data_IF_086694938101
#
_entry.id   IF_086694938101
#
_cell.length_a   1.000
_cell.length_b   1.000
_cell.length_c   1.000
_cell.angle_alpha   90.00
_cell.angle_beta   90.00
_cell.angle_gamma   90.00
#
_symmetry.space_group_name_H-M   'P 1'
#
loop_
_entity.id
_entity.type
_entity.pdbx_description
1 polymer ?
#
# COMPACT_ATOMS: atom_id res chain seq x y z
N UNK A 1 32.03 41.21 -63.79
CA UNK A 1 32.02 39.99 -64.54
C UNK A 1 33.24 39.17 -63.93
N UNK A 2 32.25 38.12 -62.75
CA UNK A 2 32.93 36.62 -62.71
C UNK A 2 31.63 36.09 -61.55
N UNK A 3 30.80 34.76 -62.10
CA UNK A 3 29.86 34.30 -61.66
C UNK A 3 31.10 33.22 -61.36
N UNK A 4 30.53 32.68 -60.14
CA UNK A 4 31.09 31.13 -60.01
C UNK A 4 29.35 30.52 -58.84
N UNK A 5 29.29 29.50 -59.86
CA UNK A 5 28.25 28.51 -59.42
C UNK A 5 28.35 27.75 -58.38
N UNK A 6 27.65 27.11 -57.27
CA UNK A 6 27.48 25.97 -56.92
C UNK A 6 26.35 25.17 -56.16
N UNK A 7 25.75 24.13 -56.39
CA UNK A 7 24.51 23.78 -56.76
C UNK A 7 24.20 23.42 -55.10
N UNK A 8 22.49 22.97 -54.98
CA UNK A 8 21.71 22.66 -54.05
C UNK A 8 21.88 21.31 -53.39
N UNK A 9 22.35 21.69 -52.24
CA UNK A 9 22.14 19.97 -51.34
C UNK A 9 21.11 19.93 -50.82
N UNK A 10 20.19 19.14 -51.33
CA UNK A 10 19.06 17.95 -50.94
C UNK A 10 19.34 17.56 -49.38
N UNK A 11 18.75 17.78 -48.54
CA UNK A 11 18.94 17.35 -47.01
C UNK A 11 18.37 17.78 -45.79
N UNK A 12 17.47 18.72 -46.03
CA UNK A 12 16.64 19.10 -44.94
C UNK A 12 15.40 18.87 -44.74
N UNK A 13 14.22 18.96 -45.29
CA UNK A 13 12.92 18.71 -45.25
C UNK A 13 12.26 17.63 -45.03
N UNK A 14 13.01 16.21 -44.47
CA UNK A 14 12.20 14.96 -44.20
C UNK A 14 12.75 14.30 -42.66
N UNK A 15 13.39 14.71 -42.11
CA UNK A 15 12.76 14.84 -40.70
C UNK A 15 12.33 15.45 -39.96
N UNK A 16 11.53 16.32 -39.76
CA UNK A 16 10.73 17.61 -39.16
C UNK A 16 9.11 17.20 -39.42
N UNK A 17 8.53 16.18 -40.06
CA UNK A 17 7.51 15.93 -40.12
C UNK A 17 7.46 14.33 -39.52
N UNK A 18 8.72 13.34 -39.36
CA UNK A 18 8.88 12.25 -38.38
C UNK A 18 8.62 12.57 -36.88
N UNK A 19 8.93 13.56 -36.31
CA UNK A 19 8.95 14.15 -35.39
C UNK A 19 7.64 14.24 -34.77
N UNK A 20 6.65 14.94 -35.97
CA UNK A 20 5.74 15.38 -34.98
C UNK A 20 4.60 14.85 -35.54
N UNK A 21 4.79 13.59 -36.51
CA UNK A 21 4.18 12.14 -36.53
C UNK A 21 4.21 11.30 -34.78
N UNK A 22 5.18 11.49 -34.76
CA UNK A 22 5.17 10.41 -33.67
C UNK A 22 4.90 11.21 -31.88
N UNK A 23 5.38 12.55 -32.10
CA UNK A 23 4.38 13.61 -31.22
C UNK A 23 3.04 13.56 -31.38
N UNK A 24 2.08 13.28 -32.55
CA UNK A 24 0.66 13.44 -32.54
C UNK A 24 0.66 11.81 -32.43
N UNK A 25 0.82 10.92 -32.93
CA UNK A 25 0.70 9.69 -32.73
C UNK A 25 0.95 9.38 -31.23
N UNK A 26 1.85 9.94 -30.78
CA UNK A 26 1.80 9.74 -28.65
C UNK A 26 0.60 10.68 -28.23
N UNK A 27 0.36 11.63 -28.62
CA UNK A 27 -0.81 12.53 -27.97
C UNK A 27 -2.16 11.70 -27.98
N UNK A 28 -2.43 11.31 -29.45
CA UNK A 28 -3.57 10.26 -29.42
C UNK A 28 -3.68 9.31 -28.90
N UNK A 29 -2.53 8.58 -28.87
CA UNK A 29 -2.55 7.63 -28.34
C UNK A 29 -2.46 7.24 -26.89
N UNK A 30 -2.04 8.69 -26.11
CA UNK A 30 -1.94 8.93 -24.79
C UNK A 30 -3.34 9.66 -24.27
N UNK A 31 -4.23 10.21 -24.74
CA UNK A 31 -5.09 10.43 -24.75
C UNK A 31 -6.52 9.65 -25.28
N UNK A 32 -6.47 8.84 -25.84
CA UNK A 32 -7.06 7.52 -26.32
C UNK A 32 -7.07 6.36 -24.46
N UNK A 33 -6.01 6.16 -24.38
CA UNK A 33 -4.88 5.74 -23.24
C UNK A 33 -5.87 6.27 -21.57
N UNK A 34 -6.00 7.72 -21.60
CA UNK A 34 -6.62 8.87 -20.41
C UNK A 34 -8.40 8.57 -20.59
N UNK A 35 -8.18 8.40 -22.22
CA UNK A 35 -10.27 8.06 -22.33
C UNK A 35 -10.34 6.76 -22.07
N UNK A 36 -9.93 6.13 -22.22
CA UNK A 36 -10.16 4.56 -21.96
C UNK A 36 -10.17 4.43 -20.72
N UNK A 37 -8.90 4.61 -19.97
CA UNK A 37 -8.90 4.24 -18.39
C UNK A 37 -9.95 5.37 -17.19
N UNK A 38 -10.05 6.44 -17.88
CA UNK A 38 -11.00 7.49 -17.50
C UNK A 38 -12.65 6.72 -17.88
N UNK A 39 -12.79 6.11 -18.31
CA UNK A 39 -14.13 5.28 -18.47
C UNK A 39 -14.30 3.75 -17.86
N UNK A 40 -13.09 3.46 -17.08
CA UNK A 40 -12.83 2.65 -16.57
C UNK A 40 -13.93 2.91 -14.85
N UNK A 41 -15.08 2.49 -14.95
CA UNK A 41 -15.55 2.83 -13.41
C UNK A 41 -15.53 1.74 -12.39
N UNK A 42 -14.51 1.94 -11.41
CA UNK A 42 -13.80 1.17 -10.19
C UNK A 42 -15.15 1.65 -9.27
N UNK A 43 -16.75 1.72 -8.91
CA UNK A 43 -16.87 1.82 -7.74
C UNK A 43 -16.54 1.11 -6.74
N UNK A 44 -16.28 1.25 -5.12
CA UNK A 44 -16.04 0.18 -4.22
C UNK A 44 -17.17 -0.94 -4.02
N UNK A 45 -18.31 -0.26 -4.84
CA UNK A 45 -19.25 -1.71 -4.68
C UNK A 45 -18.96 -2.99 -5.11
N UNK A 46 -18.39 -2.47 -6.72
CA UNK A 46 -18.00 -3.31 -7.58
C UNK A 46 -16.94 -4.16 -6.95
N UNK A 47 -16.21 -3.94 -5.97
CA UNK A 47 -14.37 -4.69 -5.53
C UNK A 47 -15.05 -5.91 -4.26
N UNK A 48 -14.76 -7.22 -4.80
CA UNK A 48 -15.16 -8.14 -4.84
C UNK A 48 -14.79 -8.81 -3.66
N UNK A 49 -13.56 -8.12 -2.64
CA UNK A 49 -12.80 -8.61 -1.64
C UNK A 49 -13.89 -8.98 -0.64
N UNK A 50 -14.88 -9.11 -0.12
CA UNK A 50 -16.09 -9.78 0.54
C UNK A 50 -15.95 -10.96 0.57
N UNK A 51 -15.16 -11.51 -0.32
CA UNK A 51 -15.15 -12.93 -0.23
C UNK A 51 -13.85 -13.54 0.17
N UNK A 52 -12.57 -12.50 0.09
CA UNK A 52 -11.29 -13.12 0.57
C UNK A 52 -11.72 -12.76 2.36
N UNK A 53 -10.80 -13.87 2.87
CA UNK A 53 -11.01 -14.23 4.19
C UNK A 53 -9.95 -13.68 4.74
N UNK A 54 -9.32 -12.28 4.15
CA UNK A 54 -7.94 -11.85 4.60
C UNK A 54 -7.47 -10.32 3.38
N UNK A 55 -7.60 -9.33 3.99
CA UNK A 55 -7.09 -8.67 3.21
C UNK A 55 -5.75 -7.60 4.01
N UNK A 56 -5.30 -6.50 3.25
CA UNK A 56 -3.72 -5.85 3.66
C UNK A 56 -4.23 -4.58 3.11
N UNK A 57 -4.25 -3.31 3.86
CA UNK A 57 -4.71 -2.24 3.58
C UNK A 57 -3.30 -1.08 4.42
N UNK A 58 -3.02 -0.13 3.29
CA UNK A 58 -1.91 1.09 3.78
C UNK A 58 -2.82 1.76 2.91
N UNK A 59 -1.74 3.05 3.65
CA UNK A 59 -2.24 4.40 2.80
C UNK A 59 -0.55 5.83 2.55
N UNK A 60 -1.05 5.97 1.28
CA UNK A 60 0.38 6.73 1.59
C UNK A 60 0.33 8.38 0.94
N UNK A 61 0.76 9.53 1.45
CA UNK A 61 0.30 10.92 1.35
C UNK A 61 0.42 11.05 -0.43
N UNK A 62 -0.22 12.04 -1.08
CA UNK A 62 -0.63 12.35 -2.20
C UNK A 62 -0.69 13.69 -2.52
N UNK A 63 0.35 14.66 -3.08
CA UNK A 63 0.34 15.46 -3.50
C UNK A 63 -0.74 16.01 -4.45
N UNK A 64 -1.25 16.84 -4.74
CA UNK A 64 -1.71 17.28 -6.44
C UNK A 64 -1.36 19.12 -6.33
N UNK A 65 -0.71 18.94 -7.35
CA UNK A 65 0.52 20.86 -7.89
C UNK A 65 -0.31 21.71 -7.46
N UNK A 66 -1.63 21.94 -7.54
CA UNK A 66 -2.68 23.10 -7.75
C UNK A 66 -3.41 23.27 -6.39
N UNK A 67 -3.12 22.27 -5.30
CA UNK A 67 -3.58 21.99 -4.04
C UNK A 67 -2.49 22.10 -2.38
N UNK A 68 -3.12 22.97 -1.69
CA UNK A 68 -2.10 23.51 -0.58
C UNK A 68 -2.30 21.98 0.52
N UNK A 69 -3.67 21.23 0.23
CA UNK A 69 -4.14 20.28 1.02
C UNK A 69 -3.22 19.07 0.54
N UNK A 70 -3.08 17.94 1.60
CA UNK A 70 -2.94 16.71 1.51
C UNK A 70 -4.15 15.75 0.57
N UNK A 71 -3.66 14.62 -0.28
CA UNK A 71 -4.37 13.71 -0.52
C UNK A 71 -3.98 12.61 0.09
N UNK A 72 -4.21 11.40 0.09
CA UNK A 72 -3.82 9.85 0.52
C UNK A 72 -4.64 9.19 -1.23
N UNK A 73 -3.29 8.35 -1.19
CA UNK A 73 -3.68 7.06 -1.77
C UNK A 73 -3.19 5.92 -0.70
N UNK A 74 -5.23 5.40 -0.85
CA UNK A 74 -5.20 4.26 -0.22
C UNK A 74 -5.43 2.64 -1.01
N UNK A 75 -4.84 1.93 -0.29
CA UNK A 75 -4.36 0.70 -0.75
C UNK A 75 -4.95 -0.23 -0.11
N UNK A 76 -5.91 -1.27 -1.01
CA UNK A 76 -6.09 -2.58 -0.49
C UNK A 76 -5.66 -4.30 -1.54
N UNK A 77 -5.10 -4.72 -0.73
CA UNK A 77 -4.66 -6.19 -1.14
C UNK A 77 -5.07 -7.74 -0.66
N UNK A 78 -5.85 -8.44 -1.19
CA UNK A 78 -5.77 -9.37 -1.27
C UNK A 78 -4.94 -10.47 -1.79
N UNK A 79 -5.33 -11.87 -1.57
CA UNK A 79 -4.21 -12.69 -2.52
C UNK A 79 -3.92 -12.22 -3.84
N UNK A 80 -5.46 -12.28 -4.67
CA UNK A 80 -5.24 -12.09 -5.74
C UNK A 80 -5.93 -10.45 -6.54
N UNK A 81 -6.16 -9.59 -5.85
CA UNK A 81 -6.51 -8.20 -6.28
C UNK A 81 -6.08 -7.52 -5.59
N UNK A 82 -5.48 -6.24 -6.12
CA UNK A 82 -4.74 -4.78 -5.38
C UNK A 82 -5.99 -3.88 -5.98
N UNK A 83 -6.67 -2.63 -5.15
CA UNK A 83 -7.31 -1.67 -5.14
C UNK A 83 -6.33 -0.45 -4.79
N UNK A 84 -6.31 0.61 -5.14
CA UNK A 84 -5.65 1.52 -4.76
C UNK A 84 -7.03 3.14 -5.26
N UNK A 85 -7.15 3.72 -4.25
CA UNK A 85 -8.15 5.09 -4.49
C UNK A 85 -7.52 6.56 -3.59
N UNK A 86 -7.41 7.38 -4.65
CA UNK A 86 -6.74 8.85 -3.79
C UNK A 86 -8.25 9.79 -3.07
N UNK A 87 -8.15 9.90 -2.05
CA UNK A 87 -9.03 10.25 -1.05
C UNK A 87 -8.45 11.58 -0.93
N UNK A 88 -9.60 12.44 -0.36
CA UNK A 88 -8.53 13.98 0.47
C UNK A 88 -8.48 13.93 1.39
N UNK A 89 -8.66 12.78 2.51
CA UNK A 89 -8.36 12.56 4.03
C UNK A 89 -7.81 11.08 4.35
N UNK A 90 -6.67 11.47 5.60
CA UNK A 90 -6.70 9.98 6.30
C UNK A 90 -7.45 9.74 7.35
N UNK A 91 -8.79 9.84 7.19
CA UNK A 91 -9.60 9.73 7.75
C UNK A 91 -10.37 8.06 8.11
N UNK A 92 -11.25 7.96 9.19
CA UNK A 92 -11.76 6.19 9.61
C UNK A 92 -13.02 6.55 7.80
N UNK A 93 -13.23 7.46 7.95
CA UNK A 93 -14.31 7.55 6.98
C UNK A 93 -13.60 7.13 5.42
N UNK A 94 -12.69 7.61 4.95
CA UNK A 94 -12.06 7.35 4.39
C UNK A 94 -11.26 6.13 3.95
N UNK A 95 -10.68 5.37 5.27
CA UNK A 95 -10.77 3.85 5.69
C UNK A 95 -11.78 3.05 5.05
N UNK A 96 -12.94 3.29 5.60
CA UNK A 96 -14.07 2.30 5.52
C UNK A 96 -14.66 2.67 4.22
N UNK A 97 -14.45 3.68 3.81
CA UNK A 97 -15.05 3.81 1.65
C UNK A 97 -14.25 2.79 0.70
N UNK A 98 -12.75 2.53 1.65
CA UNK A 98 -11.93 1.66 0.94
C UNK A 98 -11.68 0.42 0.60
N UNK A 99 -11.81 -0.17 2.21
CA UNK A 99 -12.04 -1.57 3.05
C UNK A 99 -13.78 -1.98 2.62
N UNK A 100 -14.59 -1.64 3.05
CA UNK A 100 -15.78 -1.32 3.15
C UNK A 100 -16.67 -1.31 5.04
N UNK A 101 -17.44 -1.26 5.49
CA UNK A 101 -17.33 -1.03 6.67
C UNK A 101 -17.90 -2.42 7.28
N UNK A 102 -18.69 -3.10 5.88
CA UNK A 102 -19.25 -3.95 6.43
C UNK A 102 -18.08 -5.29 6.12
N UNK A 103 -16.88 -5.65 5.53
CA UNK A 103 -16.25 -6.31 5.35
C UNK A 103 -16.14 -6.77 6.56
N UNK A 104 -16.48 -8.44 6.81
CA UNK A 104 -16.31 -9.40 7.86
C UNK A 104 -14.79 -10.18 8.28
N UNK A 105 -14.03 -10.08 7.23
CA UNK A 105 -12.74 -10.64 7.36
C UNK A 105 -11.33 -10.15 7.91
N UNK A 106 -10.22 -10.66 8.39
CA UNK A 106 -9.20 -10.26 8.54
C UNK A 106 -8.57 -8.64 8.05
N UNK A 107 -8.37 -7.84 8.39
CA UNK A 107 -7.54 -6.85 8.01
C UNK A 107 -6.29 -6.72 8.54
N UNK A 108 -5.35 -6.95 8.35
CA UNK A 108 -4.24 -6.44 8.18
C UNK A 108 -3.15 -4.96 7.86
N UNK A 109 -3.04 -4.29 8.64
CA UNK A 109 -2.68 -3.03 8.56
C UNK A 109 -1.46 -2.08 9.90
N UNK A 110 -1.26 -0.94 9.33
CA UNK A 110 -0.15 -0.76 10.07
C UNK A 110 -1.08 -0.08 11.30
N UNK A 111 -0.57 1.41 12.65
CA UNK A 111 -1.32 1.55 13.63
C UNK A 111 -2.08 2.78 13.27
N UNK A 112 -2.29 3.15 11.88
CA UNK A 112 -3.24 4.15 11.72
C UNK A 112 -4.18 3.91 12.14
N UNK A 113 -4.24 5.65 13.00
CA UNK A 113 -6.22 5.38 13.53
C UNK A 113 -6.87 5.73 12.93
N UNK A 114 -7.20 5.88 11.78
CA UNK A 114 -8.31 5.61 10.75
C UNK A 114 -8.87 4.07 10.66
N UNK A 115 -7.79 2.98 11.50
CA UNK A 115 -8.46 2.09 11.09
C UNK A 115 -9.21 1.11 12.71
N UNK A 116 -8.95 2.16 13.54
CA UNK A 116 -9.41 1.39 15.08
C UNK A 116 -11.23 1.84 15.11
N UNK A 117 -11.80 1.45 14.42
CA UNK A 117 -13.17 0.98 14.18
C UNK A 117 -13.17 -0.50 13.65
N UNK A 118 -12.42 -0.58 13.17
CA UNK A 118 -11.81 -2.52 13.11
C UNK A 118 -11.86 -3.59 14.48
N UNK A 119 -13.03 -4.32 14.41
CA UNK A 119 -12.91 -4.96 15.66
C UNK A 119 -11.38 -5.76 15.99
N UNK A 120 -11.31 -5.29 17.15
CA UNK A 120 -9.75 -5.91 17.84
C UNK A 120 -9.45 -7.23 17.32
N UNK A 121 -10.57 -8.24 17.19
CA UNK A 121 -10.78 -9.72 16.52
C UNK A 121 -10.21 -10.18 15.77
N UNK A 122 -10.52 -8.95 14.50
CA UNK A 122 -10.25 -9.08 12.76
C UNK A 122 -8.81 -7.93 12.73
N UNK A 123 -8.47 -7.08 13.43
CA UNK A 123 -7.44 -6.20 13.01
C UNK A 123 -6.14 -7.13 13.59
N UNK A 124 -5.32 -7.33 12.17
CA UNK A 124 -3.67 -7.73 13.17
C UNK A 124 -3.12 -6.31 12.48
N UNK A 125 -2.55 -5.82 13.65
CA UNK A 125 -1.20 -4.90 13.44
C UNK A 125 0.29 -5.44 12.97
N UNK A 126 0.59 -4.39 12.26
CA UNK A 126 2.10 -5.00 11.69
C UNK A 126 3.12 -4.53 12.79
N UNK A 127 3.39 -5.72 12.57
CA UNK A 127 4.50 -6.14 14.01
C UNK A 127 5.98 -5.13 13.65
N UNK A 128 6.39 -4.98 12.32
CA UNK A 128 7.32 -4.28 11.61
C UNK A 128 7.20 -2.83 11.73
N UNK A 129 6.12 -2.53 12.32
CA UNK A 129 5.87 -1.21 12.57
C UNK A 129 5.69 -0.57 14.13
N UNK A 130 5.36 -2.04 14.74
CA UNK A 130 5.76 -1.74 16.36
C UNK A 130 6.95 -1.54 16.23
N UNK A 131 7.76 -2.90 15.99
CA UNK A 131 9.27 -2.50 16.29
C UNK A 131 9.79 -1.55 16.22
N UNK A 132 9.53 -0.49 14.80
CA UNK A 132 10.14 1.02 14.28
C UNK A 132 10.21 1.51 15.41
N UNK A 133 8.40 1.63 15.94
CA UNK A 133 7.83 2.68 16.64
C UNK A 133 8.53 2.29 18.31
N UNK A 134 9.03 1.26 18.48
CA UNK A 134 9.75 0.79 19.85
C UNK A 134 11.16 1.01 19.62
N UNK A 135 11.67 0.57 18.63
CA UNK A 135 13.12 1.19 18.26
C UNK A 135 13.69 3.03 18.61
N UNK A 136 12.26 3.27 18.32
CA UNK A 136 13.06 4.99 18.45
C UNK A 136 12.49 5.52 20.22
N UNK A 137 12.16 4.14 20.85
CA UNK A 137 11.81 4.49 22.66
C UNK A 137 13.30 4.07 22.84
N UNK A 138 13.95 2.81 22.25
CA UNK A 138 15.42 2.09 22.41
C UNK A 138 16.77 3.33 22.62
N UNK A 139 16.41 4.00 21.19
CA UNK A 139 17.16 4.91 20.89
C UNK A 139 16.79 6.53 21.38
N UNK A 140 15.76 6.41 22.71
CA UNK A 140 15.65 7.43 22.79
C UNK A 140 17.05 8.46 23.61
N UNK A 141 17.35 9.42 23.19
CA UNK A 141 18.43 10.54 23.20
C UNK A 141 18.45 10.71 24.59
N UNK A 142 17.59 11.09 25.89
CA UNK A 142 17.76 11.04 27.10
C UNK A 142 18.28 9.87 27.66
N UNK A 143 17.93 8.75 27.31
CA UNK A 143 18.64 7.26 27.75
C UNK A 143 17.82 6.79 29.18
N UNK A 144 18.63 6.26 30.00
CA UNK A 144 17.59 5.97 30.85
C UNK A 144 16.57 4.69 31.35
N UNK A 145 15.50 4.90 32.09
CA UNK A 145 14.53 4.04 31.83
C UNK A 145 13.80 3.85 30.93
N UNK A 146 13.55 5.00 30.62
CA UNK A 146 12.91 5.10 28.83
C UNK A 146 13.42 4.18 27.81
N UNK A 147 14.43 4.37 27.63
CA UNK A 147 15.73 3.77 26.67
C UNK A 147 15.84 2.16 27.32
N UNK A 148 15.94 1.98 28.26
CA UNK A 148 15.88 0.67 29.32
C UNK A 148 14.65 -0.19 28.61
N UNK A 149 13.36 0.17 28.73
CA UNK A 149 12.18 -0.18 28.29
C UNK A 149 12.13 -0.52 27.27
N UNK A 150 12.41 0.66 26.27
CA UNK A 150 12.48 0.47 25.11
C UNK A 150 13.62 -0.73 24.14
N UNK A 151 14.55 -1.08 24.64
CA UNK A 151 15.40 -2.20 24.20
C UNK A 151 14.58 -3.43 24.40
N UNK A 152 14.62 -3.71 26.00
CA UNK A 152 13.64 -4.83 26.16
C UNK A 152 12.42 -5.52 25.71
N UNK A 153 11.86 -4.04 25.33
CA UNK A 153 10.24 -4.21 24.35
C UNK A 153 11.03 -4.75 22.84
N UNK A 154 12.07 -4.17 22.19
CA UNK A 154 12.71 -4.60 20.94
C UNK A 154 13.29 -6.10 20.78
N UNK A 155 14.03 -6.24 21.66
CA UNK A 155 14.35 -7.85 21.89
C UNK A 155 13.55 -9.01 21.86
N UNK A 156 12.40 -8.46 22.92
CA UNK A 156 10.86 -9.41 22.22
C UNK A 156 10.52 -9.06 21.40
N UNK A 157 10.28 -8.35 20.75
CA UNK A 157 9.69 -8.34 19.25
C UNK A 157 11.16 -8.86 18.51
N UNK A 158 12.12 -8.82 18.59
CA UNK A 158 12.88 -9.65 17.51
C UNK A 158 12.63 -11.31 17.94
N UNK A 159 12.66 -12.07 19.12
CA UNK A 159 12.19 -12.85 19.71
C UNK A 159 11.06 -13.51 19.01
N UNK A 160 9.72 -12.52 18.88
CA UNK A 160 8.92 -13.09 18.10
C UNK A 160 8.80 -13.42 16.80
N UNK A 161 9.30 -12.25 15.47
CA UNK A 161 10.11 -12.13 14.33
C UNK A 161 10.86 -13.95 14.67
N UNK A 162 11.76 -13.33 15.14
CA UNK A 162 12.53 -15.03 15.40
C UNK A 162 11.64 -17.03 15.50
N UNK A 163 11.00 -16.42 16.77
CA UNK A 163 10.01 -17.47 16.88
C UNK A 163 8.84 -18.03 16.03
N UNK A 164 8.64 -16.75 14.81
CA UNK A 164 7.68 -17.54 13.86
C UNK A 164 8.68 -17.79 12.45
N UNK A 165 9.93 -17.12 12.06
CA UNK A 165 10.37 -17.62 11.01
C UNK A 165 10.61 -18.92 11.32
N UNK A 166 11.29 -19.54 12.45
CA UNK A 166 11.72 -20.69 12.70
C UNK A 166 9.95 -21.79 12.90
N UNK A 167 9.39 -21.20 12.70
CA UNK A 167 7.72 -21.85 12.33
C UNK A 167 7.67 -22.46 11.19
N UNK A 168 8.05 -21.39 10.38
CA UNK A 168 7.47 -21.04 8.98
C UNK A 168 8.79 -22.22 8.43
N UNK A 169 9.79 -22.53 8.62
CA UNK A 169 11.03 -23.20 8.69
C UNK A 169 11.17 -24.77 8.91
N UNK A 170 9.91 -25.05 9.51
CA UNK A 170 9.85 -26.40 10.08
C UNK A 170 10.81 -26.77 11.11
N UNK A 171 11.32 -26.10 12.02
CA UNK A 171 12.18 -26.28 12.79
C UNK A 171 11.81 -25.92 14.38
N UNK A 172 10.22 -25.62 14.23
CA UNK A 172 9.38 -25.43 15.19
C UNK A 172 7.95 -26.56 15.38
N UNK A 173 7.75 -27.31 16.18
CA UNK A 173 5.74 -27.73 15.95
C UNK A 173 5.45 -26.92 16.48
N UNK A 174 3.91 -26.90 16.11
CA UNK A 174 2.99 -26.33 15.94
C UNK A 174 3.10 -25.39 18.01
N UNK A 175 2.45 -26.43 18.48
CA UNK A 175 2.68 -26.50 20.32
C UNK A 175 3.83 -26.01 21.23
N UNK A 176 5.07 -26.12 20.46
CA UNK A 176 5.98 -25.64 21.27
C UNK A 176 6.15 -23.99 20.38
N UNK A 177 5.95 -23.82 19.23
CA UNK A 177 5.53 -22.44 18.89
C UNK A 177 4.30 -21.55 19.30
N UNK A 178 3.47 -21.68 19.46
CA UNK A 178 2.36 -21.28 20.34
C UNK A 178 2.11 -21.44 22.05
N UNK A 179 3.28 -22.10 22.40
CA UNK A 179 4.07 -22.05 24.12
C UNK A 179 4.80 -20.93 23.94
N UNK A 180 5.73 -20.73 22.80
CA UNK A 180 6.65 -19.65 22.95
C UNK A 180 6.50 -18.26 23.22
N UNK A 181 5.37 -18.43 22.35
CA UNK A 181 4.25 -17.37 21.78
C UNK A 181 3.60 -16.30 23.21
N UNK A 182 2.95 -17.32 23.60
CA UNK A 182 2.20 -17.03 24.80
C UNK A 182 3.55 -16.65 25.99
N UNK A 183 4.36 -17.00 25.64
CA UNK A 183 5.42 -16.52 27.23
C UNK A 183 6.04 -14.79 26.77
N UNK A 184 6.24 -15.08 25.12
CA UNK A 184 6.61 -14.00 24.46
C UNK A 184 5.55 -12.21 25.03
N UNK A 185 4.19 -12.69 24.53
CA UNK A 185 3.15 -12.03 24.47
C UNK A 185 3.34 -12.30 26.20
N UNK A 186 2.86 -12.47 27.12
CA UNK A 186 3.27 -12.20 28.68
C UNK A 186 4.42 -11.09 28.93
N UNK A 187 5.62 -11.48 29.09
CA UNK A 187 6.50 -10.68 28.76
C UNK A 187 6.05 -9.53 28.24
N UNK A 188 5.52 -9.20 26.56
CA UNK A 188 5.51 -8.13 26.37
C UNK A 188 4.81 -7.37 27.06
N UNK A 189 3.32 -7.79 27.70
CA UNK A 189 2.48 -6.94 28.43
C UNK A 189 3.23 -6.60 29.39
N UNK A 190 4.10 -6.90 30.33
CA UNK A 190 4.47 -6.85 31.42
C UNK A 190 5.60 -5.44 30.73
N UNK A 191 6.62 -5.51 30.05
CA UNK A 191 7.23 -4.85 29.69
C UNK A 191 6.42 -3.30 29.33
N UNK A 192 5.18 -3.20 28.84
CA UNK A 192 4.69 -2.31 28.05
C UNK A 192 3.62 -1.44 29.15
N UNK A 193 3.31 -2.51 30.39
CA UNK A 193 2.99 -2.09 31.66
C UNK A 193 3.93 -1.20 32.44
N UNK A 194 5.25 -1.52 32.50
CA UNK A 194 6.06 -0.56 33.23
C UNK A 194 6.30 0.89 32.00
N UNK A 195 6.25 0.44 30.66
CA UNK A 195 6.24 1.35 29.49
C UNK A 195 5.05 2.90 29.70
N UNK A 196 3.95 2.03 30.76
CA UNK A 196 3.14 3.50 30.93
C UNK A 196 3.64 4.12 31.66
N UNK A 197 4.39 3.71 32.72
CA UNK A 197 4.81 5.30 33.79
C UNK A 197 6.16 5.46 33.37
N UNK A 198 6.52 5.98 32.08
CA UNK A 198 7.76 6.59 31.96
C UNK A 198 7.25 7.92 31.90
N UNK A 199 8.48 8.85 31.91
CA UNK A 199 7.93 10.41 32.09
C UNK A 199 7.81 10.45 30.87
N UNK A 200 8.40 9.80 29.91
CA UNK A 200 8.63 10.82 28.41
C UNK A 200 6.94 10.74 27.89
N UNK A 201 5.97 11.63 27.70
CA UNK A 201 4.48 11.52 27.57
C UNK A 201 4.78 10.44 26.24
N UNK A 202 5.19 10.79 24.96
CA UNK A 202 4.96 10.57 23.67
C UNK A 202 5.47 8.75 24.36
N UNK A 203 6.42 8.38 24.79
CA UNK A 203 6.29 7.15 24.63
C UNK A 203 5.82 5.98 25.90
N UNK A 204 4.98 6.63 26.89
CA UNK A 204 3.80 6.30 28.04
C UNK A 204 2.56 6.09 26.83
N UNK A 205 2.43 7.29 26.17
CA UNK A 205 1.09 6.91 25.22
C UNK A 205 1.13 6.15 24.36
N UNK A 206 2.44 5.31 23.62
CA UNK A 206 2.42 4.30 22.45
C UNK A 206 2.38 3.22 23.50
N UNK A 207 2.63 3.29 24.99
CA UNK A 207 2.76 1.56 25.82
C UNK A 207 1.47 1.45 25.96
N UNK A 208 0.72 2.78 26.15
CA UNK A 208 -0.79 2.70 26.36
C UNK A 208 -1.47 2.40 25.32
N UNK A 209 -1.00 2.67 24.30
CA UNK A 209 -2.15 2.85 22.43
C UNK A 209 -1.60 0.94 22.86
N UNK A 210 -0.75 0.17 22.58
CA UNK A 210 -0.30 -0.66 22.49
C UNK A 210 -0.78 -1.98 23.72
N UNK A 211 -0.98 -1.46 25.07
CA UNK A 211 -1.83 -2.06 25.78
C UNK A 211 -3.16 -2.21 25.53
N UNK A 212 -4.05 -1.01 24.96
CA UNK A 212 -5.60 -0.71 24.57
C UNK A 212 -5.69 -1.39 23.40
N UNK A 213 -4.78 -1.85 22.38
CA UNK A 213 -4.79 -2.80 21.28
C UNK A 213 -4.25 -4.34 21.06
N UNK A 214 -4.02 -4.50 22.37
CA UNK A 214 -3.70 -5.62 22.68
C UNK A 214 -3.99 -6.89 21.85
N UNK A 215 -5.36 -7.22 22.11
CA UNK A 215 -5.82 -8.34 20.62
C UNK A 215 -5.28 -8.47 19.32
N UNK A 216 -5.83 -7.15 18.81
CA UNK A 216 -4.88 -6.93 17.42
C UNK A 216 -3.23 -7.13 17.14
N UNK A 217 -2.34 -6.82 18.08
CA UNK A 217 -1.17 -7.60 17.90
C UNK A 217 -0.96 -9.06 17.88
N UNK A 218 -1.67 -9.63 18.62
CA UNK A 218 -1.78 -11.41 18.52
C UNK A 218 -2.78 -11.74 17.28
N UNK A 219 -3.60 -11.38 17.03
CA UNK A 219 -4.82 -12.39 16.29
C UNK A 219 -4.06 -13.04 15.31
N UNK A 220 -2.93 -13.14 14.60
CA UNK A 220 -2.12 -14.07 13.64
C UNK A 220 -1.66 -15.31 14.57
N UNK A 221 -2.14 -15.45 15.89
CA UNK A 221 -2.23 -16.25 16.71
C UNK A 221 -3.76 -17.50 16.33
N UNK A 222 -4.00 -16.76 16.28
CA UNK A 222 -5.70 -17.80 15.74
C UNK A 222 -5.42 -18.45 14.97
N UNK A 223 -4.84 -17.59 13.33
CA UNK A 223 -4.80 -19.07 12.20
C UNK A 223 -3.02 -18.23 11.56
N UNK A 224 -2.68 -19.61 11.52
CA UNK A 224 -1.09 -19.14 10.73
C UNK A 224 -1.10 -18.43 9.35
N UNK A 225 -2.10 -18.91 8.71
CA UNK A 225 -2.30 -18.04 7.43
C UNK A 225 -2.17 -16.30 7.76
N UNK A 226 -2.97 -16.16 8.79
CA UNK A 226 -2.59 -14.39 9.23
C UNK A 226 -1.17 -13.95 9.57
N UNK A 227 -0.17 -13.07 8.51
CA UNK A 227 0.73 -12.95 8.56
C UNK A 227 1.05 -11.65 9.86
N UNK A 228 2.63 -12.10 10.18
CA UNK A 228 2.90 -10.99 11.08
C UNK A 228 3.03 -9.66 10.56
N UNK A 229 3.09 -9.32 9.49
CA UNK A 229 3.34 -7.93 9.12
C UNK A 229 2.66 -7.42 7.78
N UNK A 230 2.55 -5.99 7.34
CA UNK A 230 1.73 -5.67 6.63
C UNK A 230 2.97 -5.51 4.98
N UNK A 231 3.63 -6.63 4.94
CA UNK A 231 4.37 -6.55 3.44
C UNK A 231 3.61 -6.49 2.21
N UNK A 232 2.44 -7.18 2.14
CA UNK A 232 2.31 -7.07 0.53
C UNK A 232 1.69 -6.24 0.48
N UNK A 233 0.42 -5.21 1.29
CA UNK A 233 0.31 -3.73 1.28
C UNK A 233 1.83 -2.82 0.91
N UNK A 234 2.68 -2.90 1.75
CA UNK A 234 4.00 -2.41 1.28
C UNK A 234 4.49 -2.44 0.21
N UNK A 235 4.24 -3.81 -0.52
CA UNK A 235 5.05 -3.95 -1.58
C UNK A 235 4.26 -3.49 -2.83
N UNK A 236 2.72 -3.86 -2.63
CA UNK A 236 1.84 -3.14 -3.29
C UNK A 236 2.23 -1.52 -3.96
N UNK A 237 1.59 -1.11 -2.99
CA UNK A 237 1.86 0.73 -2.47
C UNK A 237 3.13 1.30 -3.14
N UNK A 238 3.83 0.31 -3.20
CA UNK A 238 5.90 0.51 -3.89
C UNK A 238 5.54 1.55 -5.30
N UNK A 239 4.81 0.54 -5.92
CA UNK A 239 4.78 1.32 -7.55
C UNK A 239 3.78 2.76 -7.72
N UNK A 240 2.93 3.22 -7.25
CA UNK A 240 2.59 4.11 -6.55
C UNK A 240 3.52 5.49 -6.17
N UNK A 241 4.46 4.59 -4.80
CA UNK A 241 5.48 5.64 -4.60
C UNK A 241 6.49 6.13 -5.47
N UNK A 242 7.10 5.43 -6.04
CA UNK A 242 7.86 5.25 -7.32
C UNK A 242 6.97 5.97 -8.71
N UNK A 243 6.38 5.94 -8.93
CA UNK A 243 5.92 6.55 -9.96
C UNK A 243 5.11 8.80 -9.56
N UNK A 244 5.57 8.67 -7.67
CA UNK A 244 4.95 9.58 -7.26
C UNK A 244 6.36 10.88 -7.45
N UNK A 245 7.43 10.15 -7.24
CA UNK A 245 8.69 10.80 -7.18
C UNK A 245 9.34 11.27 -8.58
N UNK A 246 8.82 10.43 -9.46
CA UNK A 246 9.35 10.77 -11.10
C UNK A 246 8.22 11.63 -11.71
N UNK A 247 6.71 11.31 -11.48
CA UNK A 247 6.00 12.26 -12.03
C UNK A 247 5.53 13.70 -12.02
N UNK A 248 6.14 13.47 -10.73
CA UNK A 248 5.24 15.03 -10.10
C UNK A 248 4.13 15.42 -9.66
N UNK A 249 3.57 14.40 -9.08
CA UNK A 249 1.81 14.00 -9.11
C UNK A 249 1.31 14.50 -9.81
N UNK A 250 -0.07 14.76 -9.53
CA UNK A 250 -1.01 15.55 -10.47
C UNK A 250 -1.53 16.13 -10.14
N UNK A 251 -2.58 17.16 -11.39
CA UNK A 251 -2.75 18.26 -11.52
C UNK A 251 -4.45 18.49 -11.22
N UNK A 252 -5.38 16.98 -11.29
CA UNK A 252 -6.55 17.46 -11.42
C UNK A 252 -7.12 16.11 -11.12
N UNK A 253 -8.55 15.74 -10.98
CA UNK A 253 -9.09 15.11 -10.50
C UNK A 253 -9.24 13.48 -11.15
N UNK A 254 -8.98 13.92 -12.31
CA UNK A 254 -9.06 13.03 -13.49
C UNK A 254 -7.62 12.43 -13.67
N UNK A 255 -6.72 13.01 -13.36
CA UNK A 255 -5.30 12.58 -13.45
C UNK A 255 -5.22 11.95 -11.67
N UNK A 256 -5.74 11.74 -10.76
CA UNK A 256 -6.00 10.98 -9.30
C UNK A 256 -6.34 9.88 -9.75
N UNK A 257 -7.75 9.74 -10.44
CA UNK A 257 -8.66 8.69 -10.80
C UNK A 257 -7.81 7.70 -11.88
N UNK A 258 -7.12 8.54 -13.01
CA UNK A 258 -6.37 7.45 -13.93
C UNK A 258 -5.14 6.51 -13.23
N UNK A 259 -4.39 7.43 -12.33
CA UNK A 259 -3.19 7.00 -11.31
C UNK A 259 -4.24 5.61 -10.23
N UNK A 260 -4.54 5.64 -9.60
CA UNK A 260 -5.17 4.51 -8.75
C UNK A 260 -5.83 3.75 -9.42
N UNK A 261 -6.64 3.69 -10.93
CA UNK A 261 -7.18 3.04 -11.71
C UNK A 261 -5.87 2.02 -12.48
N UNK A 262 -4.41 2.33 -13.11
CA UNK A 262 -3.94 2.26 -13.43
C UNK A 262 -3.11 1.22 -12.20
N UNK A 263 -2.55 2.17 -11.24
CA UNK A 263 -1.83 1.09 -9.91
C UNK A 263 -2.86 -0.13 -9.74
N UNK A 264 -3.97 0.02 -9.58
CA UNK A 264 -5.35 -0.93 -9.29
C UNK A 264 -4.84 -2.37 -10.52
N UNK A 265 -4.83 -1.77 -11.95
CA UNK A 265 -4.86 -2.67 -12.83
C UNK A 265 -3.48 -3.82 -13.06
N UNK A 266 -2.42 -2.53 -12.50
CA UNK A 266 -1.21 -3.70 -12.77
C UNK A 266 -0.77 -4.32 -11.63
N UNK A 267 -1.10 -3.64 -10.31
CA UNK A 267 -0.92 -4.71 -9.29
C UNK A 267 -1.78 -5.75 -9.36
N UNK A 268 -2.76 -5.61 -10.10
CA UNK A 268 -3.79 -6.97 -9.81
C UNK A 268 -3.54 -7.79 -11.06
N UNK A 269 -2.67 -7.19 -11.98
CA UNK A 269 -2.36 -8.39 -12.99
C UNK A 269 -1.38 -9.10 -12.91
N UNK A 270 -0.35 -8.34 -11.93
CA UNK A 270 0.99 -8.96 -11.20
C UNK A 270 0.55 -10.34 -10.39
N UNK A 271 -0.14 -9.69 -9.65
CA UNK A 271 -0.74 -10.95 -8.65
C UNK A 271 -1.44 -12.11 -9.63
N UNK A 272 -2.26 -11.84 -10.40
CA UNK A 272 -2.64 -13.22 -11.40
C UNK A 272 -1.91 -13.67 -12.40
N UNK A 273 -1.00 -13.28 -12.18
CA UNK A 273 0.61 -13.64 -13.45
C UNK A 273 0.10 -13.29 -14.93
N UNK A 274 -1.04 -12.53 -14.69
CA UNK A 274 -1.19 -11.71 -16.65
C UNK A 274 -0.47 -10.71 -16.37
N UNK A 275 -0.14 -10.38 -18.19
CA UNK A 275 0.84 -9.49 -18.39
C UNK A 275 -0.59 -7.79 -18.84
N UNK A 276 0.08 -7.08 -17.79
CA UNK A 276 -0.59 -5.73 -17.98
C UNK A 276 -0.93 -4.99 -19.13
N UNK A 277 0.04 -4.91 -19.89
CA UNK A 277 -0.04 -4.60 -21.05
C UNK A 277 -1.07 -4.89 -21.91
N UNK A 278 -1.09 -6.73 -22.33
CA UNK A 278 -2.12 -6.92 -22.86
C UNK A 278 -3.36 -6.75 -22.22
N UNK A 279 -3.94 -6.73 -20.85
CA UNK A 279 -5.20 -6.64 -20.41
C UNK A 279 -5.33 -5.00 -20.52
N UNK A 280 -4.60 -4.05 -20.84
CA UNK A 280 -4.74 -2.83 -20.84
C UNK A 280 -4.84 -2.43 -22.47
N UNK A 281 -4.19 -3.33 -23.39
CA UNK A 281 -4.72 -3.18 -24.80
C UNK A 281 -6.15 -3.65 -25.14
N UNK A 282 -6.29 -4.89 -24.04
CA UNK A 282 -7.81 -5.19 -24.81
C UNK A 282 -8.64 -4.03 -24.07
N UNK A 283 -8.63 -3.66 -23.03
CA UNK A 283 -9.22 -2.79 -22.37
C UNK A 283 -9.48 -1.48 -23.50
N UNK A 284 -8.04 -1.14 -23.54
CA UNK A 284 -8.45 0.20 -24.97
C UNK A 284 -9.03 -0.52 -26.38
N UNK A 285 -8.71 -1.53 -26.72
CA UNK A 285 -9.62 -1.84 -27.95
C UNK A 285 -11.04 -2.14 -27.85
N UNK A 286 -11.65 -2.54 -26.78
CA UNK A 286 -12.62 -2.46 -26.12
C UNK A 286 -13.76 -1.31 -25.99
N UNK A 287 -12.74 -0.50 -25.53
CA UNK A 287 -13.29 0.93 -25.74
C UNK A 287 -13.93 2.12 -27.08
N UNK A 288 -12.30 1.55 -28.01
CA UNK A 288 -12.45 2.16 -28.88
C UNK A 288 -13.35 1.62 -29.85
N UNK A 289 -13.84 0.60 -29.89
CA UNK A 289 -14.98 -0.56 -30.47
C UNK A 289 -15.86 -0.21 -29.55
N UNK A 290 -16.35 0.55 -28.63
CA UNK A 290 -17.64 0.76 -28.10
C UNK A 290 -18.05 -0.20 -27.69
N UNK A 291 -17.43 -1.60 -27.05
CA UNK A 291 -18.03 -2.97 -26.63
C UNK A 291 -17.26 -2.70 -25.28
N UNK A 292 -18.30 -4.11 -24.08
CA UNK A 292 -18.06 -4.18 -23.18
C UNK A 292 -16.21 -4.38 -23.19
N UNK A 293 -15.65 -4.05 -22.13
CA UNK A 293 -14.10 -4.19 -21.64
C UNK A 293 -14.14 -5.49 -20.73
N UNK A 294 -13.17 -6.05 -20.38
CA UNK A 294 -13.29 -7.10 -19.50
C UNK A 294 -12.76 -6.57 -17.90
N UNK A 295 -14.03 -6.66 -17.11
CA UNK A 295 -13.90 -6.27 -15.53
C UNK A 295 -12.20 -6.96 -15.13
N UNK A 296 -11.43 -5.72 -14.53
CA UNK A 296 -10.48 -5.98 -14.17
C UNK A 296 -10.52 -7.27 -12.56
N UNK A 297 -11.69 -7.12 -12.03
CA UNK A 297 -11.79 -7.47 -10.57
C UNK A 297 -12.50 -9.07 -10.85
N UNK A 298 -12.85 -9.48 -11.93
CA UNK A 298 -13.32 -10.73 -12.64
C UNK A 298 -12.02 -11.05 -13.78
N UNK A 299 -10.92 -10.78 -14.18
CA UNK A 299 -9.99 -11.17 -14.73
C UNK A 299 -9.44 -12.94 -14.47
#
# INVERSE_FOLDING_TARGET
>A
MDQKQCDPCDGCCHDSLRGYRIFLINFFIVRLFLCAIRSLTFPVATVTWFRSPLIHADETSHHRNDEQSLRWCWLVASDDLVYEQILYSRSTSSAKKVIDEDYAGIVVSDQCPSYNWIAADRHQLCWAHVKRNLQQMADYSGGGHTAYIGRHLCLLTNAIFHTRHRYEQDELNYALYLRRMRRLQKSFDHWLSKGTDVMVKRYRGRCKLLLKHRESLWVFLKKVSIPLTNNEAERCIRGFVIQRKISFGTTSDAGDKFRSRIHTLIETCKKRGLSAMSVLSEIITAVVAKRPYPNIFDL
#
